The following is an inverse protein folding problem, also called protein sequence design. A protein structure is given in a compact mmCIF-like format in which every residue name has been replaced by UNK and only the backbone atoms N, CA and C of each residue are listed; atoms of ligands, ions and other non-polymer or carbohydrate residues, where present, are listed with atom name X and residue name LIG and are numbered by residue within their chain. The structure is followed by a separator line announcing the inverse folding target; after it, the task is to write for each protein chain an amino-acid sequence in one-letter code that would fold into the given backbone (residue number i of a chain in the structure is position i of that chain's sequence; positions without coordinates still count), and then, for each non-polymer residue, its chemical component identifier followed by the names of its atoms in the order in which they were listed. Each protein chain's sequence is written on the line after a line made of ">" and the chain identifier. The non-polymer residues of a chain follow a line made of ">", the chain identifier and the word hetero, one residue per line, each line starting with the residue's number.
data_IF_421699552508
#
_entry.id   IF_421699552508
#
_cell.length_a   1.000
_cell.length_b   1.000
_cell.length_c   1.000
_cell.angle_alpha   90.00
_cell.angle_beta   90.00
_cell.angle_gamma   90.00
#
_symmetry.space_group_name_H-M   'P 1'
#
loop_
_entity.id
_entity.type
_entity.pdbx_description
1 polymer ?
#
# COMPACT_ATOMS: atom_id res chain seq x y z
N UNK A 1 -11.87 11.85 -7.97
CA UNK A 1 -11.10 10.65 -8.60
C UNK A 1 -10.11 10.98 -8.88
N UNK A 2 -8.33 10.50 -8.57
CA UNK A 2 -7.09 10.92 -8.77
C UNK A 2 -6.19 9.49 -9.36
N UNK A 3 -5.77 9.85 -10.29
CA UNK A 3 -5.15 8.48 -11.20
C UNK A 3 -3.34 8.88 -10.89
N UNK A 4 -2.95 7.55 -10.25
CA UNK A 4 -1.64 8.14 -10.40
C UNK A 4 -1.11 6.76 -10.88
N UNK A 5 0.72 7.15 -12.12
CA UNK A 5 1.03 6.33 -13.19
C UNK A 5 2.12 6.15 -11.93
N UNK A 6 2.64 4.83 -12.32
CA UNK A 6 4.43 4.67 -11.71
C UNK A 6 4.98 3.34 -12.43
N UNK A 7 6.00 3.87 -12.41
CA UNK A 7 6.70 2.95 -13.12
C UNK A 7 7.86 2.40 -11.91
N UNK A 8 7.68 0.86 -12.35
CA UNK A 8 8.43 0.40 -10.80
C UNK A 8 9.00 -0.96 -11.91
N UNK A 9 10.59 -1.20 -11.70
CA UNK A 9 11.61 -2.40 -11.68
C UNK A 9 10.20 -3.45 -10.59
N UNK A 10 10.51 -5.03 -11.21
CA UNK A 10 9.36 -5.78 -10.84
C UNK A 10 10.06 -6.43 -9.09
N UNK A 11 11.24 -6.28 -9.07
CA UNK A 11 11.67 -6.16 -7.13
C UNK A 11 11.49 -4.60 -6.71
N UNK A 12 11.09 -3.57 -7.25
CA UNK A 12 10.99 -2.89 -6.29
C UNK A 12 9.32 -2.93 -6.50
N UNK A 13 8.61 -3.16 -7.42
CA UNK A 13 6.90 -3.68 -6.91
C UNK A 13 6.77 -5.10 -5.97
N UNK A 14 7.79 -5.84 -6.12
CA UNK A 14 7.23 -6.81 -5.33
C UNK A 14 7.54 -6.77 -4.07
N UNK A 15 8.73 -5.79 -3.35
CA UNK A 15 9.39 -5.22 -2.50
C UNK A 15 8.10 -4.40 -1.71
N UNK A 16 7.72 -3.50 -2.22
CA UNK A 16 6.06 -2.66 -2.15
C UNK A 16 5.19 -3.56 -1.75
N UNK A 17 4.79 -4.36 -2.25
CA UNK A 17 4.08 -5.28 -2.00
C UNK A 17 4.25 -6.54 -0.60
N UNK A 18 5.06 -6.65 -0.76
CA UNK A 18 5.45 -7.37 0.68
C UNK A 18 5.65 -6.11 1.79
N UNK A 19 5.81 -5.32 1.84
CA UNK A 19 5.64 -4.07 2.77
C UNK A 19 4.12 -3.60 2.57
N UNK A 20 3.59 -3.56 1.91
CA UNK A 20 2.10 -3.75 1.79
C UNK A 20 1.40 -4.78 2.61
N UNK A 21 1.58 -6.08 2.58
CA UNK A 21 1.24 -7.02 3.47
C UNK A 21 1.92 -7.30 4.84
N UNK A 22 2.56 -6.67 5.32
CA UNK A 22 3.22 -6.08 6.45
C UNK A 22 3.05 -5.51 7.24
N UNK A 23 2.98 -4.44 6.43
CA UNK A 23 2.10 -3.34 7.24
C UNK A 23 0.93 -3.43 8.15
N UNK A 24 0.58 -2.97 9.38
CA UNK A 24 -0.47 -3.17 9.80
C UNK A 24 -1.21 -1.78 10.65
N UNK A 25 -2.20 -1.90 11.13
CA UNK A 25 -3.31 -0.74 11.30
C UNK A 25 -1.81 0.53 12.45
N UNK A 26 -1.29 -0.16 13.46
CA UNK A 26 -0.23 0.32 14.12
C UNK A 26 0.73 1.32 13.94
N UNK A 27 1.34 0.70 12.82
CA UNK A 27 2.60 1.34 11.43
C UNK A 27 1.73 2.75 11.35
N UNK A 28 0.55 2.68 10.71
CA UNK A 28 -0.38 4.09 10.07
C UNK A 28 -0.22 4.84 11.40
N UNK A 29 -1.07 4.53 12.84
CA UNK A 29 -1.59 5.18 13.35
C UNK A 29 -0.08 6.07 14.46
N UNK A 30 1.13 5.33 14.00
CA UNK A 30 2.42 6.12 14.96
C UNK A 30 2.83 6.70 13.93
N UNK A 31 1.95 7.30 13.11
CA UNK A 31 2.61 8.47 11.65
C UNK A 31 1.44 9.28 11.90
N UNK A 32 0.27 8.55 11.51
CA UNK A 32 -0.80 9.78 11.63
C UNK A 32 -0.91 10.41 12.44
N UNK A 33 -1.75 11.84 12.40
CA UNK A 33 -2.08 13.27 13.34
C UNK A 33 -3.34 12.52 14.18
N UNK A 34 -4.18 11.41 13.72
CA UNK A 34 -5.21 11.13 14.51
C UNK A 34 -5.81 9.86 13.43
N UNK A 35 -6.70 8.96 14.40
CA UNK A 35 -7.07 7.59 13.89
C UNK A 35 -7.64 7.56 12.58
N UNK A 36 -8.42 8.65 12.38
CA UNK A 36 -9.06 9.11 10.91
C UNK A 36 -7.96 8.87 9.94
N UNK A 37 -7.01 9.58 9.94
CA UNK A 37 -6.10 9.59 8.71
C UNK A 37 -5.28 7.96 8.72
N UNK A 38 -5.30 7.46 9.88
CA UNK A 38 -4.64 6.16 10.33
C UNK A 38 -5.54 5.27 8.88
N UNK A 39 -6.59 5.30 9.39
CA UNK A 39 -7.94 4.86 7.98
C UNK A 39 -7.75 4.53 6.68
N UNK A 40 -7.29 6.44 6.63
CA UNK A 40 -7.11 6.66 5.10
C UNK A 40 -5.86 6.71 4.68
N UNK A 41 -4.90 6.46 5.27
CA UNK A 41 -3.76 5.50 4.63
C UNK A 41 -3.85 4.45 4.56
N UNK A 42 -3.99 3.47 5.42
CA UNK A 42 -4.69 2.24 5.45
C UNK A 42 -5.62 2.01 3.77
N UNK A 43 -6.85 2.36 3.51
CA UNK A 43 -7.35 2.21 2.41
C UNK A 43 -6.81 3.00 1.37
N UNK A 44 -6.01 4.21 1.00
CA UNK A 44 -4.93 4.48 0.24
C UNK A 44 -3.84 3.08 -0.02
N UNK A 45 -3.23 2.53 0.93
CA UNK A 45 -2.22 1.07 1.01
C UNK A 45 -3.22 -0.08 0.17
N UNK A 46 -4.30 -0.02 0.77
CA UNK A 46 -5.42 -1.13 -0.03
C UNK A 46 -5.01 -0.85 -1.65
N UNK A 47 -5.52 0.09 -2.14
CA UNK A 47 -5.66 0.79 -3.35
C UNK A 47 -4.21 0.27 -4.59
N UNK A 48 -2.97 0.56 -3.42
CA UNK A 48 -2.25 0.35 -3.91
C UNK A 48 -1.80 -0.96 -4.31
N UNK A 49 -2.07 -1.85 -3.32
CA UNK A 49 -1.83 -3.34 -3.25
C UNK A 49 -2.69 -4.30 -4.38
N UNK A 50 -4.36 -3.87 -4.63
CA UNK A 50 -5.03 -4.20 -5.32
C UNK A 50 -4.24 -3.95 -6.83
N UNK A 51 -3.77 -2.90 -6.91
CA UNK A 51 -3.01 -2.40 -8.41
C UNK A 51 -1.90 -3.11 -8.75
N UNK A 52 -1.33 -3.62 -7.79
CA UNK A 52 -0.17 -4.96 -7.41
C UNK A 52 -0.24 -5.88 -7.93
N UNK A 53 -0.91 -6.40 -7.08
CA UNK A 53 -1.74 -7.67 -7.48
C UNK A 53 -2.69 -7.61 -8.85
N UNK A 54 -3.12 -6.98 -8.83
CA UNK A 54 -3.86 -6.99 -10.56
C UNK A 54 -2.35 -7.03 -11.81
N UNK A 55 -1.33 -6.77 -11.59
CA UNK A 55 0.15 -6.94 -12.18
C UNK A 55 0.88 -8.12 -11.57
N UNK A 56 0.18 -8.79 -11.21
CA UNK A 56 1.17 -10.17 -10.20
C UNK A 56 1.91 -9.97 -9.51
N UNK A 57 2.08 -8.96 -8.43
CA UNK A 57 2.66 -8.85 -7.32
C UNK A 57 1.93 -9.04 -6.19
N UNK A 58 1.50 -10.23 -6.19
CA UNK A 58 0.52 -10.74 -4.79
C UNK A 58 1.08 -11.70 -4.07
N UNK A 59 1.60 -11.32 -3.11
CA UNK A 59 2.64 -11.93 -1.80
C UNK A 59 1.54 -13.16 -1.35
N UNK A 60 1.87 -14.48 -1.19
CA UNK A 60 1.14 -15.09 -0.12
C UNK A 60 1.13 -14.80 1.43
#
# INVERSE_FOLDING_TARGET
>A
MTIIEVELPDDLAMALAQFLKRVGYSNYLSLAIDKQEAYEMVDAGEKVREALADKGFAPR
#
